data_IF_479714972085
#
_entry.id   IF_479714972085
#
_cell.length_a   1.000
_cell.length_b   1.000
_cell.length_c   1.000
_cell.angle_alpha   90.00
_cell.angle_beta   90.00
_cell.angle_gamma   90.00
#
_symmetry.space_group_name_H-M   'P 1'
#
loop_
_entity.id
_entity.type
_entity.pdbx_description
1 polymer ?
#
# COMPACT_ATOMS: atom_id res chain seq x y z
N UNK A 1 -63.10 -24.39 23.59
CA UNK A 1 -62.49 -23.26 22.67
C UNK A 1 -61.18 -23.22 22.66
N UNK A 2 -59.77 -23.57 21.88
CA UNK A 2 -58.86 -23.00 21.88
C UNK A 2 -58.31 -21.86 21.04
N UNK A 3 -57.29 -21.26 21.58
CA UNK A 3 -57.10 -19.87 20.71
C UNK A 3 -56.00 -20.57 19.27
N UNK A 4 -56.13 -20.46 18.42
CA UNK A 4 -55.22 -20.27 17.38
C UNK A 4 -54.13 -19.64 16.96
N UNK A 5 -52.37 -20.09 17.02
CA UNK A 5 -51.26 -19.23 17.31
C UNK A 5 -51.00 -18.61 15.94
N UNK A 6 -50.69 -17.37 15.99
CA UNK A 6 -50.58 -16.28 15.02
C UNK A 6 -49.33 -16.92 14.16
N UNK A 7 -49.95 -16.94 12.79
CA UNK A 7 -48.46 -17.64 11.90
C UNK A 7 -47.91 -16.71 11.39
N UNK A 8 -46.73 -16.78 11.92
CA UNK A 8 -45.28 -15.84 11.76
C UNK A 8 -44.98 -15.90 10.04
N UNK A 9 -45.05 -15.06 9.99
CA UNK A 9 -44.70 -14.96 8.31
C UNK A 9 -43.07 -14.17 8.35
N UNK A 10 -42.00 -15.40 8.65
CA UNK A 10 -40.75 -14.71 7.85
C UNK A 10 -40.63 -13.58 6.83
N UNK A 11 -40.42 -12.15 6.62
CA UNK A 11 -39.69 -11.92 5.25
C UNK A 11 -38.02 -12.49 4.92
N UNK A 12 -38.58 -13.63 3.34
CA UNK A 12 -37.48 -13.89 3.23
C UNK A 12 -36.31 -12.72 2.23
N UNK A 13 -35.29 -12.16 2.97
CA UNK A 13 -34.59 -11.31 2.33
C UNK A 13 -33.88 -11.68 1.49
N UNK A 14 -34.17 -11.39 0.24
CA UNK A 14 -33.74 -11.70 -0.98
C UNK A 14 -31.72 -11.77 -0.80
N UNK A 15 -31.11 -12.48 -1.32
CA UNK A 15 -29.38 -12.53 -1.41
C UNK A 15 -29.06 -11.51 -2.28
N UNK A 16 -29.01 -10.46 -1.60
CA UNK A 16 -28.00 -9.16 -1.80
C UNK A 16 -26.90 -10.13 -2.86
N UNK A 17 -26.47 -9.71 -4.37
CA UNK A 17 -25.79 -10.27 -5.00
C UNK A 17 -24.47 -9.51 -4.35
N UNK A 18 -23.61 -10.72 -4.43
CA UNK A 18 -21.93 -11.17 -4.10
C UNK A 18 -21.36 -9.63 -4.84
N UNK A 19 -21.59 -8.11 -3.72
CA UNK A 19 -20.37 -7.20 -4.34
C UNK A 19 -19.10 -7.72 -4.81
N UNK A 20 -18.65 -7.74 -6.30
CA UNK A 20 -17.36 -7.76 -6.26
C UNK A 20 -15.97 -7.81 -5.37
N UNK A 21 -16.01 -8.86 -4.98
CA UNK A 21 -14.30 -8.14 -4.04
C UNK A 21 -14.05 -7.56 -4.57
N UNK A 22 -13.54 -5.86 -3.44
CA UNK A 22 -12.24 -5.29 -3.67
C UNK A 22 -11.68 -6.20 -3.50
N UNK A 23 -10.31 -6.28 -4.32
CA UNK A 23 -9.56 -7.14 -3.87
C UNK A 23 -8.69 -5.78 -3.30
N UNK A 24 -8.83 -6.26 -1.94
CA UNK A 24 -7.94 -5.11 -1.05
C UNK A 24 -6.31 -5.86 -1.52
N UNK A 25 -5.47 -5.84 -1.84
CA UNK A 25 -4.12 -6.43 -2.07
C UNK A 25 -3.07 -6.06 -0.41
N UNK A 26 -3.65 -6.18 0.19
CA UNK A 26 -2.81 -5.88 1.81
C UNK A 26 -3.15 -7.00 2.88
N UNK A 27 -2.57 -8.51 2.46
CA UNK A 27 -2.63 -9.36 3.55
C UNK A 27 -1.48 -8.81 4.29
N UNK A 28 -1.27 -8.75 5.52
CA UNK A 28 0.33 -8.20 6.17
C UNK A 28 0.48 -9.47 6.62
N UNK A 29 -0.18 -10.44 6.62
CA UNK A 29 0.36 -11.88 6.94
C UNK A 29 1.02 -12.71 5.33
N UNK A 30 1.03 -11.92 4.07
CA UNK A 30 1.51 -12.21 3.17
C UNK A 30 2.78 -11.54 2.48
N UNK A 31 4.05 -11.29 3.20
CA UNK A 31 4.99 -10.36 2.87
C UNK A 31 5.24 -10.42 1.56
N UNK A 32 4.83 -10.16 0.41
CA UNK A 32 4.84 -9.61 -0.72
C UNK A 32 6.13 -8.60 -1.00
N UNK A 33 6.79 -9.63 -1.64
CA UNK A 33 8.22 -8.79 -1.26
C UNK A 33 8.42 -7.41 -2.20
N UNK A 34 8.97 -6.34 -1.87
CA UNK A 34 8.84 -5.14 -2.37
C UNK A 34 9.32 -5.23 -3.65
N UNK A 35 8.25 -5.32 -4.87
CA UNK A 35 8.73 -5.21 -6.55
C UNK A 35 9.16 -3.52 -7.01
N UNK A 36 10.05 -3.39 -7.27
CA UNK A 36 10.85 -2.04 -7.58
C UNK A 36 9.97 -1.64 -8.74
N UNK A 37 9.74 -2.59 -9.73
CA UNK A 37 9.17 -2.08 -11.06
C UNK A 37 7.17 -1.78 -10.88
N UNK A 38 6.68 -2.32 -10.26
CA UNK A 38 5.61 -2.11 -9.90
C UNK A 38 5.08 -0.97 -8.76
N UNK A 39 5.99 -1.19 -7.52
CA UNK A 39 5.50 -0.93 -6.72
C UNK A 39 5.97 1.01 -6.32
N UNK A 40 7.22 0.78 -6.81
CA UNK A 40 8.16 2.34 -7.09
C UNK A 40 7.03 3.51 -7.78
N UNK A 41 6.56 3.26 -8.71
CA UNK A 41 6.09 3.84 -9.97
C UNK A 41 4.25 4.51 -8.98
N UNK A 42 4.18 3.55 -8.29
CA UNK A 42 2.72 4.33 -7.40
C UNK A 42 3.07 4.72 -5.96
N UNK A 43 4.05 4.48 -5.51
CA UNK A 43 4.59 5.82 -4.48
C UNK A 43 5.32 6.93 -4.75
N UNK A 44 6.07 7.22 -5.70
CA UNK A 44 7.02 8.40 -5.58
C UNK A 44 6.97 9.23 -7.24
N UNK A 45 5.82 8.35 -8.38
CA UNK A 45 5.99 9.09 -9.47
C UNK A 45 7.30 8.97 -10.21
N UNK A 46 7.64 7.80 -10.30
CA UNK A 46 9.03 7.82 -11.28
C UNK A 46 8.25 6.75 -12.10
N UNK A 47 9.25 7.19 -13.37
CA UNK A 47 8.78 6.01 -14.80
C UNK A 47 9.82 4.52 -14.80
N UNK A 48 9.10 3.54 -14.70
CA UNK A 48 9.35 2.44 -14.65
C UNK A 48 10.61 2.28 -16.25
N UNK A 49 10.73 3.41 -16.64
CA UNK A 49 12.08 3.28 -17.96
C UNK A 49 12.92 4.23 -17.26
N UNK A 50 12.61 4.96 -16.36
CA UNK A 50 14.00 5.06 -15.76
C UNK A 50 15.19 4.82 -15.16
N UNK A 51 14.34 3.57 -14.39
CA UNK A 51 14.85 2.39 -12.94
C UNK A 51 16.33 1.92 -13.91
N UNK A 52 17.26 2.40 -14.34
CA UNK A 52 17.75 1.64 -15.46
C UNK A 52 19.13 1.49 -14.38
N UNK A 53 19.14 0.00 -14.16
CA UNK A 53 20.85 -0.56 -13.25
C UNK A 53 21.69 0.57 -13.29
N UNK A 54 22.48 0.51 -12.48
CA UNK A 54 24.12 0.54 -11.86
C UNK A 54 24.04 2.11 -11.56
N UNK A 55 23.08 2.98 -11.54
CA UNK A 55 23.73 4.16 -11.19
C UNK A 55 23.59 4.96 -9.97
N UNK A 56 24.52 4.74 -8.91
CA UNK A 56 24.46 5.49 -7.68
C UNK A 56 23.77 6.65 -7.52
N UNK A 57 23.21 7.88 -8.44
CA UNK A 57 23.20 8.77 -8.57
C UNK A 57 21.82 8.78 -8.90
N UNK A 58 21.12 7.80 -9.64
CA UNK A 58 19.72 7.36 -9.06
C UNK A 58 19.09 6.83 -7.95
N UNK A 59 19.44 6.20 -7.48
CA UNK A 59 19.52 5.22 -6.32
C UNK A 59 19.19 6.53 -5.25
N UNK A 60 20.26 7.56 -5.35
CA UNK A 60 20.45 8.69 -4.22
C UNK A 60 18.91 9.42 -4.04
N UNK A 61 18.79 9.85 -5.24
CA UNK A 61 17.61 10.37 -6.17
C UNK A 61 16.19 9.60 -5.55
N UNK A 62 16.07 8.64 -5.87
CA UNK A 62 15.03 7.34 -5.26
C UNK A 62 14.54 7.48 -3.96
N UNK A 63 16.23 7.43 -3.17
CA UNK A 63 16.31 7.07 -1.43
C UNK A 63 15.31 8.56 -0.70
N UNK A 64 16.02 9.78 -1.96
CA UNK A 64 15.60 11.11 -1.60
C UNK A 64 14.05 11.42 -1.44
N UNK A 65 13.77 10.69 -2.55
CA UNK A 65 11.98 11.30 -2.84
C UNK A 65 11.04 10.07 -2.24
N UNK A 66 11.83 8.88 -1.71
CA UNK A 66 10.73 8.25 -0.56
C UNK A 66 10.68 8.45 0.61
N UNK A 67 11.61 9.39 1.09
CA UNK A 67 11.80 10.08 2.30
C UNK A 67 11.44 11.30 2.60
N UNK A 68 11.19 12.20 1.44
CA UNK A 68 10.32 13.48 1.18
C UNK A 68 8.72 12.83 1.28
N UNK A 69 8.49 11.73 0.49
CA UNK A 69 7.27 11.12 0.63
C UNK A 69 6.66 10.53 1.78
N UNK A 70 7.69 10.17 2.98
CA UNK A 70 7.20 9.80 4.07
C UNK A 70 7.32 10.45 5.16
N UNK A 71 8.29 11.72 4.82
CA UNK A 71 7.81 12.79 5.66
C UNK A 71 6.37 13.38 5.27
N UNK A 72 5.94 13.61 4.07
CA UNK A 72 4.46 14.32 4.06
C UNK A 72 3.68 12.93 4.67
N UNK A 73 3.51 12.31 4.41
CA UNK A 73 2.70 10.71 5.26
C UNK A 73 2.39 10.90 6.42
N UNK A 74 3.50 11.15 7.39
CA UNK A 74 3.88 11.22 8.67
C UNK A 74 3.03 12.46 9.43
N UNK A 75 3.49 13.55 8.51
CA UNK A 75 2.63 14.97 8.96
C UNK A 75 0.92 14.89 9.02
N UNK A 76 0.89 14.43 7.72
CA UNK A 76 -0.63 14.11 7.68
C UNK A 76 -1.29 13.04 8.77
N UNK A 77 -0.62 12.19 8.81
CA UNK A 77 -0.93 11.53 10.02
C UNK A 77 -1.13 11.91 11.36
N UNK A 78 -0.09 12.53 11.53
CA UNK A 78 0.36 13.44 13.31
C UNK A 78 -0.82 14.59 13.00
N UNK A 79 -1.22 15.43 11.76
CA UNK A 79 -2.35 16.40 11.58
C UNK A 79 -3.84 15.58 11.49
N UNK A 80 -4.04 14.31 12.06
CA UNK A 80 -5.17 13.67 11.63
C UNK A 80 -6.25 13.84 10.33
N UNK A 81 -5.25 14.25 9.48
CA UNK A 81 -5.74 14.60 8.34
C UNK A 81 -6.18 13.36 7.17
N UNK A 82 -7.28 13.49 7.23
CA UNK A 82 -8.31 12.70 6.27
C UNK A 82 -7.50 11.59 4.73
N UNK A 83 -6.75 12.20 4.31
CA UNK A 83 -6.17 11.61 3.53
C UNK A 83 -5.08 10.83 3.74
N UNK A 84 -4.56 10.82 5.40
CA UNK A 84 -3.63 9.44 5.71
C UNK A 84 -4.03 7.98 5.06
N UNK A 85 -2.79 7.58 5.03
CA UNK A 85 -3.50 6.15 4.62
C UNK A 85 -2.15 5.23 5.38
N UNK A 86 -2.10 4.17 6.00
CA UNK A 86 -1.39 3.88 7.31
C UNK A 86 -0.67 2.42 6.46
N UNK A 87 -1.45 2.32 4.78
CA UNK A 87 -0.96 1.41 4.14
C UNK A 87 0.04 2.09 3.45
N UNK A 88 -0.53 2.96 2.79
CA UNK A 88 0.48 3.57 2.56
C UNK A 88 1.76 3.97 3.00
N UNK A 89 1.10 4.01 4.04
CA UNK A 89 2.90 4.23 5.23
C UNK A 89 4.08 3.34 5.03
N UNK A 90 3.23 2.11 4.93
CA UNK A 90 3.69 1.08 5.22
C UNK A 90 4.34 0.32 4.27
N UNK A 91 3.91 0.98 3.33
CA UNK A 91 4.58 0.65 2.14
C UNK A 91 5.43 1.38 1.37
N UNK A 92 5.79 2.67 1.65
CA UNK A 92 6.95 3.80 1.69
C UNK A 92 8.14 3.31 2.68
N UNK A 93 8.05 3.27 3.87
CA UNK A 93 8.90 2.26 4.47
C UNK A 93 9.30 1.13 4.15
N UNK A 94 8.82 -0.04 3.82
CA UNK A 94 9.60 -1.20 3.25
C UNK A 94 10.14 -0.77 1.85
N UNK A 95 9.55 -0.22 0.72
CA UNK A 95 10.33 0.51 0.13
C UNK A 95 11.84 1.65 0.47
N UNK A 96 11.33 2.42 1.06
CA UNK A 96 12.77 2.84 1.66
C UNK A 96 14.01 2.23 1.91
N UNK A 97 13.69 1.24 2.88
CA UNK A 97 14.37 0.40 3.49
C UNK A 97 15.52 -0.39 2.55
N UNK A 98 14.51 -0.88 1.64
CA UNK A 98 15.08 -1.85 0.29
C UNK A 98 16.12 -0.73 -0.73
N UNK A 99 15.93 0.26 -0.94
CA UNK A 99 16.07 0.98 -1.94
C UNK A 99 17.17 1.50 -0.73
N UNK A 100 17.51 1.80 0.23
CA UNK A 100 18.60 1.91 0.96
C UNK A 100 19.61 1.26 1.27
N UNK A 101 19.36 0.08 1.23
CA UNK A 101 20.28 -1.42 0.91
C UNK A 101 20.88 -1.38 0.08
N UNK A 102 20.11 -1.00 -1.61
CA UNK A 102 20.72 -0.80 -2.60
C UNK A 102 21.67 -0.33 -2.77
N UNK A 103 21.35 1.03 -2.10
CA UNK A 103 22.00 2.54 -2.49
C UNK A 103 23.57 1.85 -1.65
N UNK A 104 23.72 1.34 -0.03
CA UNK A 104 24.88 0.63 0.35
C UNK A 104 25.53 -0.03 -0.66
N UNK A 105 24.93 -0.82 -1.41
CA UNK A 105 25.54 -1.93 -2.24
C UNK A 105 26.28 -1.46 -2.97
N UNK A 106 26.01 -0.06 -3.76
CA UNK A 106 26.58 0.74 -5.06
C UNK A 106 27.65 1.46 -4.26
N UNK A 107 27.69 1.85 -3.34
CA UNK A 107 28.99 2.67 -2.28
C UNK A 107 30.13 1.67 -2.42
N UNK A 108 29.45 0.23 -2.15
CA UNK A 108 30.97 -0.64 -2.04
C UNK A 108 31.44 -1.41 -3.15
N UNK A 109 30.83 -0.72 -4.12
CA UNK A 109 30.93 -1.67 -5.94
C UNK A 109 32.20 -0.13 -6.32
N UNK A 110 32.25 0.56 -5.78
CA UNK A 110 33.52 1.95 -6.26
C UNK A 110 34.82 1.68 -5.52
#
# INVERSE_FOLDING_TARGET
MPRSRRGQETPQLKPLATAPRTIFPDNPGNATRYNRKIDLPRLISIWPEELRPGSENLQKDIVRRLRAALRAERRRGLAGHWSYDLARHSQLLTAYREEQKRLAAHRQAD
#
